data_IF_445333542944
#
_entry.id   IF_445333542944
#
_cell.length_a   1.000
_cell.length_b   1.000
_cell.length_c   1.000
_cell.angle_alpha   90.00
_cell.angle_beta   90.00
_cell.angle_gamma   90.00
#
_symmetry.space_group_name_H-M   'P 1'
#
loop_
_entity.id
_entity.type
_entity.pdbx_description
1 polymer ?
#
# COMPACT_ATOMS: atom_id res chain seq x y z
N UNK A 1 -11.68 20.70 25.68
CA UNK A 1 -12.02 19.04 25.88
C UNK A 1 -11.85 19.07 23.97
N UNK A 2 -11.08 18.87 23.59
CA UNK A 2 -11.18 18.08 21.89
C UNK A 2 -11.66 16.38 21.72
N UNK A 3 -13.11 16.51 21.29
CA UNK A 3 -13.65 15.15 20.94
C UNK A 3 -13.20 14.90 20.04
N UNK A 4 -12.68 13.22 20.57
CA UNK A 4 -11.78 11.85 20.21
C UNK A 4 -13.36 11.75 19.35
N UNK A 5 -14.01 12.27 17.75
CA UNK A 5 -14.36 11.91 17.22
C UNK A 5 -13.95 11.23 15.72
N UNK A 6 -13.08 10.40 16.04
CA UNK A 6 -12.75 9.52 15.04
C UNK A 6 -12.46 7.80 15.18
N UNK A 7 -12.87 7.65 16.50
CA UNK A 7 -13.01 6.01 16.98
C UNK A 7 -14.56 5.02 16.41
N UNK A 8 -14.96 5.82 15.35
CA UNK A 8 -16.32 4.92 14.64
C UNK A 8 -16.29 4.33 14.23
N UNK A 9 -15.75 4.85 12.26
CA UNK A 9 -15.85 4.52 11.01
C UNK A 9 -15.34 3.65 10.73
N UNK A 10 -14.32 3.13 11.79
CA UNK A 10 -12.73 2.70 10.98
C UNK A 10 -12.52 0.91 10.76
N UNK A 11 -13.25 0.02 10.55
CA UNK A 11 -12.89 -1.55 10.48
C UNK A 11 -12.98 -1.52 8.92
N UNK A 12 -11.68 -1.97 8.77
CA UNK A 12 -11.82 -2.72 7.38
C UNK A 12 -12.76 -3.91 6.97
N UNK A 13 -12.73 -3.97 5.83
CA UNK A 13 -14.22 -5.69 5.82
C UNK A 13 -12.67 -6.57 6.04
N UNK A 14 -13.37 -7.41 7.26
CA UNK A 14 -12.23 -9.15 7.15
C UNK A 14 -12.10 -9.89 6.13
N UNK A 15 -10.80 -10.22 6.38
CA UNK A 15 -9.64 -11.32 5.46
C UNK A 15 -9.95 -10.92 4.17
N UNK A 16 -10.98 -12.00 3.80
CA UNK A 16 -10.77 -12.10 2.18
C UNK A 16 -11.31 -10.80 1.22
N UNK A 17 -11.43 -9.64 1.78
CA UNK A 17 -12.10 -8.63 1.27
C UNK A 17 -11.03 -7.38 1.15
N UNK A 18 -10.24 -7.97 2.67
CA UNK A 18 -8.99 -7.43 2.63
C UNK A 18 -7.74 -6.94 1.63
N UNK A 19 -7.49 -8.81 1.73
CA UNK A 19 -6.43 -8.89 0.48
C UNK A 19 -6.77 -8.96 -0.76
N UNK A 20 -7.89 -8.63 -1.51
CA UNK A 20 -8.74 -8.30 -2.58
C UNK A 20 -8.22 -6.59 -2.41
N UNK A 21 -8.24 -5.82 -1.34
CA UNK A 21 -8.10 -4.52 -1.51
C UNK A 21 -6.54 -4.57 -1.94
N UNK A 22 -6.01 -4.81 -1.14
CA UNK A 22 -4.20 -4.77 -1.04
C UNK A 22 -3.70 -5.19 -1.78
N UNK A 23 -4.57 -5.98 -3.04
CA UNK A 23 -4.42 -6.36 -4.65
C UNK A 23 -4.44 -5.48 -5.37
N UNK A 24 -5.99 -4.73 -5.35
CA UNK A 24 -6.22 -3.21 -6.11
C UNK A 24 -5.31 -2.27 -6.22
N UNK A 25 -5.09 -2.23 -4.67
CA UNK A 25 -4.39 -0.90 -3.98
C UNK A 25 -2.78 -1.15 -4.78
N UNK A 26 -2.08 -1.95 -4.94
CA UNK A 26 -1.10 -1.90 -4.87
C UNK A 26 -1.07 -2.08 -6.83
N UNK A 27 -2.39 -2.67 -7.51
CA UNK A 27 -2.13 -2.56 -8.91
C UNK A 27 -2.51 -1.18 -9.61
N UNK A 28 -3.06 -0.40 -8.52
CA UNK A 28 -3.21 0.73 -9.13
C UNK A 28 -1.74 1.83 -8.88
N UNK A 29 -0.80 1.51 -7.60
CA UNK A 29 0.34 2.29 -7.42
C UNK A 29 1.22 2.02 -8.06
N UNK A 30 1.71 0.64 -8.58
CA UNK A 30 2.63 0.22 -9.07
C UNK A 30 2.85 -0.49 -10.97
N UNK A 31 1.19 -0.15 -11.04
CA UNK A 31 0.73 -0.68 -12.63
C UNK A 31 0.41 0.47 -13.30
N UNK A 32 -0.47 1.35 -12.40
CA UNK A 32 -1.34 2.80 -13.05
C UNK A 32 -0.99 3.75 -12.92
N UNK A 33 0.81 3.67 -11.88
CA UNK A 33 1.10 5.05 -11.64
C UNK A 33 0.05 6.09 -10.77
N UNK A 34 -0.64 5.33 -9.97
CA UNK A 34 -1.82 6.63 -9.32
C UNK A 34 -1.35 7.05 -7.95
N UNK A 35 -1.11 8.05 -7.51
CA UNK A 35 -1.04 8.60 -6.67
C UNK A 35 -2.10 8.45 -5.44
N UNK A 36 -1.31 8.22 -3.95
CA UNK A 36 -2.11 7.53 -3.12
C UNK A 36 -3.54 8.29 -2.70
N UNK A 37 -3.95 9.49 -3.07
CA UNK A 37 -4.83 10.72 -2.94
C UNK A 37 -5.90 10.30 -3.95
N UNK A 38 -5.29 9.86 -5.20
CA UNK A 38 -6.23 9.48 -5.92
C UNK A 38 -6.43 8.09 -5.90
N UNK A 39 -5.94 7.12 -5.52
CA UNK A 39 -6.52 5.96 -4.71
C UNK A 39 -7.54 5.89 -3.62
N UNK A 40 -6.92 6.87 -2.75
CA UNK A 40 -8.37 7.58 -1.87
C UNK A 40 -9.60 7.83 -2.31
N UNK A 41 -9.02 8.55 -3.01
CA UNK A 41 -10.74 9.42 -3.83
C UNK A 41 -11.18 7.73 -4.71
N UNK A 42 -10.75 7.04 -5.50
CA UNK A 42 -11.36 6.33 -6.18
C UNK A 42 -12.08 4.74 -5.48
N UNK A 43 -11.44 4.88 -4.23
CA UNK A 43 -11.56 3.34 -2.88
C UNK A 43 -12.43 4.00 -2.00
N UNK A 44 -12.70 5.41 -1.95
CA UNK A 44 -13.83 5.60 -0.97
C UNK A 44 -12.70 5.66 0.57
N UNK A 45 -11.40 5.20 0.53
CA UNK A 45 -10.51 4.91 1.52
C UNK A 45 -10.07 6.21 1.72
N UNK A 46 -9.65 6.79 2.84
CA UNK A 46 -8.53 7.34 3.38
C UNK A 46 -7.10 7.26 3.20
N UNK A 47 -6.38 8.53 2.52
CA UNK A 47 -5.28 8.52 2.39
C UNK A 47 -4.18 7.58 3.28
N UNK A 48 -4.13 7.87 4.30
CA UNK A 48 -4.02 6.79 5.69
C UNK A 48 -4.38 5.29 5.72
N UNK A 49 -5.32 4.95 4.75
CA UNK A 49 -5.69 3.94 5.13
C UNK A 49 -5.61 2.72 3.89
N UNK A 50 -5.19 3.90 3.24
CA UNK A 50 -4.36 3.57 1.75
C UNK A 50 -2.90 3.04 1.88
N UNK A 51 -2.31 4.18 2.31
CA UNK A 51 -0.84 3.67 2.69
C UNK A 51 -0.66 2.65 3.46
N UNK A 52 -1.45 2.50 4.32
CA UNK A 52 -1.44 1.28 5.62
C UNK A 52 -1.70 -0.21 4.65
N UNK A 53 -2.75 -0.23 4.03
CA UNK A 53 -2.69 -1.52 3.39
C UNK A 53 -1.84 -1.93 2.38
N UNK A 54 -1.22 -1.00 1.72
CA UNK A 54 0.17 -1.04 0.57
C UNK A 54 1.09 -1.00 1.52
N UNK A 55 1.18 -0.87 2.67
CA UNK A 55 2.68 -1.52 3.82
C UNK A 55 2.05 -3.25 4.22
N UNK A 56 0.84 -2.89 4.63
CA UNK A 56 0.98 -4.57 4.70
C UNK A 56 0.38 -5.47 3.61
N UNK A 57 0.54 -5.30 2.64
CA UNK A 57 0.92 -6.14 1.22
C UNK A 57 1.94 -6.23 0.62
N UNK A 58 2.87 -5.15 1.19
CA UNK A 58 4.94 -5.82 0.95
C UNK A 58 4.58 -6.71 2.51
N UNK A 59 4.44 -6.23 3.86
CA UNK A 59 4.70 -7.64 4.85
C UNK A 59 3.49 -8.99 4.29
N UNK A 60 2.59 -8.72 4.25
CA UNK A 60 2.28 -10.15 3.59
C UNK A 60 2.45 -10.98 2.83
N UNK A 61 3.90 -9.99 1.84
CA UNK A 61 4.21 -10.64 0.54
C UNK A 61 3.31 -10.87 -0.66
N UNK A 62 2.15 -10.23 -0.59
CA UNK A 62 0.88 -9.98 -1.61
C UNK A 62 2.05 -8.69 -2.59
N UNK A 63 2.79 -7.88 -2.19
CA UNK A 63 3.65 -7.44 -2.90
C UNK A 63 5.04 -8.08 -3.07
N UNK A 64 5.55 -8.43 -4.02
CA UNK A 64 7.12 -8.08 -4.31
C UNK A 64 8.02 -7.17 -5.31
N UNK A 65 8.97 -6.75 -4.64
CA UNK A 65 9.73 -5.61 -5.27
C UNK A 65 10.78 -5.92 -5.87
N UNK A 66 11.16 -6.49 -7.10
CA UNK A 66 12.70 -6.16 -7.08
C UNK A 66 13.14 -5.42 -7.90
N UNK A 67 14.89 -4.94 -7.27
CA UNK A 67 15.67 -3.55 -7.66
C UNK A 67 17.10 -4.59 -8.33
N UNK A 68 16.73 -4.67 -9.42
CA UNK A 68 18.14 -5.25 -10.67
C UNK A 68 18.74 -4.40 -10.66
N UNK A 69 20.19 -4.26 -10.39
CA UNK A 69 21.08 -3.33 -10.88
C UNK A 69 21.90 -3.65 -11.80
N UNK A 70 21.69 -2.66 -12.80
CA UNK A 70 22.76 -2.64 -14.42
C UNK A 70 24.10 -3.30 -14.34
N UNK A 71 24.44 -3.17 -13.46
CA UNK A 71 26.04 -3.37 -13.44
C UNK A 71 26.15 -4.13 -11.82
N UNK A 72 26.72 -5.54 -11.95
CA UNK A 72 27.25 -5.88 -10.85
C UNK A 72 28.57 -5.26 -10.72
N UNK A 73 28.63 -4.18 -9.69
CA UNK A 73 29.64 -3.64 -9.05
C UNK A 73 30.17 -4.53 -7.75
N UNK A 74 31.24 -5.44 -8.25
CA UNK A 74 31.95 -5.94 -7.24
C UNK A 74 32.88 -4.72 -6.58
N UNK A 75 31.97 -4.87 -5.06
CA UNK A 75 32.87 -4.04 -4.74
C UNK A 75 34.34 -4.18 -3.80
N UNK A 76 34.57 -5.72 -3.82
CA UNK A 76 35.80 -6.21 -3.49
C UNK A 76 37.32 -5.80 -4.58
N UNK A 77 36.81 -5.21 -4.93
CA UNK A 77 38.42 -4.59 -6.09
C UNK A 77 38.59 -2.77 -5.76
N UNK A 78 38.26 -2.53 -4.71
CA UNK A 78 38.86 -1.12 -4.48
C UNK A 78 39.72 -1.01 -3.59
#
# INVERSE_FOLDING_TARGET
MKEDTSRGANRLPLDESRDHLMVLIARMTYQQDKTLTEIATETGLNRWQVSRLLQEARDLGVVRIDIVPRALRRPDLE
#
